data_IF_004029403641
#
_entry.id   IF_004029403641
#
_cell.length_a   1.000
_cell.length_b   1.000
_cell.length_c   1.000
_cell.angle_alpha   90.00
_cell.angle_beta   90.00
_cell.angle_gamma   90.00
#
_symmetry.space_group_name_H-M   'P 1'
#
loop_
_entity.id
_entity.type
_entity.pdbx_description
1 polymer ?
#
# COMPACT_ATOMS: atom_id res chain seq x y z
N UNK A 1 56.92 28.74 2.15
CA UNK A 1 55.94 29.58 2.34
C UNK A 1 55.84 28.77 3.69
N UNK A 2 55.79 29.02 4.93
CA UNK A 2 55.54 28.67 6.44
C UNK A 2 53.85 28.87 6.64
N UNK A 3 53.55 27.70 6.73
CA UNK A 3 51.97 27.63 7.16
C UNK A 3 51.89 27.33 8.87
N UNK A 4 52.33 28.61 9.90
CA UNK A 4 51.72 28.48 11.61
C UNK A 4 50.33 27.63 11.59
N UNK A 5 50.81 26.12 12.09
CA UNK A 5 49.77 25.62 12.70
C UNK A 5 50.15 26.24 14.05
N UNK A 6 48.67 26.78 14.49
CA UNK A 6 48.35 27.57 15.75
C UNK A 6 48.60 26.54 16.83
N UNK A 7 49.01 26.31 17.96
CA UNK A 7 49.06 25.54 19.25
C UNK A 7 47.77 25.20 19.68
N UNK A 8 46.34 26.35 18.99
CA UNK A 8 44.93 25.88 19.92
C UNK A 8 44.33 24.51 18.91
N UNK A 9 44.87 24.51 18.08
CA UNK A 9 44.58 22.91 16.77
C UNK A 9 44.93 21.49 17.84
N UNK A 10 46.14 21.81 18.84
CA UNK A 10 46.28 20.36 19.11
C UNK A 10 45.87 20.38 20.72
N UNK A 11 45.12 21.85 21.15
CA UNK A 11 44.83 22.03 22.32
C UNK A 11 42.97 20.96 22.23
N UNK A 12 42.58 21.30 21.40
CA UNK A 12 40.79 21.21 20.72
C UNK A 12 41.17 19.44 20.48
N UNK A 13 42.12 18.88 19.82
CA UNK A 13 42.40 17.47 19.38
C UNK A 13 42.40 16.70 21.33
N UNK A 14 43.57 17.34 21.99
CA UNK A 14 43.41 16.48 23.43
C UNK A 14 42.36 16.64 24.47
N UNK A 15 41.14 17.94 24.39
CA UNK A 15 40.36 17.87 24.88
C UNK A 15 39.31 16.94 24.06
N UNK A 16 38.94 16.99 23.21
CA UNK A 16 37.98 16.02 22.72
C UNK A 16 38.54 14.28 23.02
N UNK A 17 39.64 13.98 22.88
CA UNK A 17 40.11 13.09 23.49
C UNK A 17 40.23 12.70 24.86
N UNK A 18 40.26 13.40 25.69
CA UNK A 18 40.12 13.56 27.45
C UNK A 18 38.44 13.20 27.36
N UNK A 19 37.29 13.74 26.64
CA UNK A 19 35.52 13.25 27.13
C UNK A 19 35.84 12.38 26.50
N UNK A 20 36.55 11.61 25.88
CA UNK A 20 36.41 9.78 24.84
C UNK A 20 36.72 8.52 26.06
N UNK A 21 37.39 9.11 27.37
CA UNK A 21 38.03 8.41 27.84
C UNK A 21 37.13 7.97 29.24
N UNK A 22 35.72 8.65 29.30
CA UNK A 22 34.70 8.24 30.17
C UNK A 22 33.62 7.13 29.71
N UNK A 23 34.03 5.90 29.87
CA UNK A 23 32.98 4.66 29.54
C UNK A 23 32.57 4.65 28.32
N UNK A 24 33.17 3.75 27.49
CA UNK A 24 32.29 3.23 25.70
C UNK A 24 31.16 2.58 26.18
N UNK A 25 31.05 1.89 27.39
CA UNK A 25 29.80 1.29 27.70
C UNK A 25 28.57 2.16 27.63
N UNK A 26 28.29 3.86 27.53
CA UNK A 26 27.47 4.04 27.78
C UNK A 26 26.58 4.19 26.26
N UNK A 27 27.86 4.70 25.57
CA UNK A 27 27.71 4.96 23.82
C UNK A 27 27.23 3.65 22.97
N UNK A 28 27.13 2.45 23.96
CA UNK A 28 26.91 1.12 22.70
C UNK A 28 25.04 0.67 23.96
N UNK A 29 24.93 1.31 24.86
CA UNK A 29 23.78 0.96 25.45
C UNK A 29 22.61 2.16 24.89
N UNK A 30 23.18 3.50 24.92
CA UNK A 30 22.22 3.84 23.70
C UNK A 30 21.81 4.10 22.21
N UNK A 31 22.62 3.69 21.72
CA UNK A 31 23.07 2.77 20.03
C UNK A 31 22.32 1.28 20.03
N UNK A 32 22.25 0.44 21.36
CA UNK A 32 21.18 -0.92 21.20
C UNK A 32 19.79 -0.11 21.42
N UNK A 33 18.91 1.27 21.88
CA UNK A 33 18.16 1.47 21.80
C UNK A 33 17.70 2.26 20.70
N UNK A 34 18.74 2.80 19.45
CA UNK A 34 18.56 3.60 18.75
C UNK A 34 18.78 2.29 18.08
N UNK A 35 19.00 1.04 17.52
CA UNK A 35 19.18 -0.02 16.89
C UNK A 35 17.94 -0.95 16.78
N UNK A 36 16.97 -0.21 18.05
CA UNK A 36 15.78 -1.06 18.06
C UNK A 36 14.57 0.23 17.57
N UNK A 37 14.73 1.16 17.59
CA UNK A 37 13.98 2.48 16.77
C UNK A 37 14.07 2.12 14.99
N UNK A 38 15.23 1.59 14.78
CA UNK A 38 15.76 1.75 13.66
C UNK A 38 16.07 -0.07 13.10
N UNK A 39 15.14 -0.51 13.78
CA UNK A 39 14.11 -1.83 12.62
C UNK A 39 13.59 -0.76 12.02
N UNK A 40 14.11 -0.69 10.66
CA UNK A 40 12.86 -0.68 9.62
C UNK A 40 11.63 -1.08 9.77
N UNK A 41 10.32 -0.17 9.98
CA UNK A 41 9.29 -0.36 8.89
C UNK A 41 9.33 -0.99 8.18
N UNK A 42 9.92 -2.42 8.17
CA UNK A 42 9.27 -3.83 7.76
C UNK A 42 7.94 -4.35 8.16
N UNK A 43 6.77 -3.43 8.32
CA UNK A 43 5.62 -3.58 8.60
C UNK A 43 5.55 -5.12 8.34
N UNK A 44 5.75 -6.47 8.60
CA UNK A 44 5.13 -7.71 8.11
C UNK A 44 3.76 -7.52 9.04
N UNK A 45 2.86 -7.71 8.18
CA UNK A 45 1.24 -7.78 8.96
C UNK A 45 1.73 -8.91 10.03
N UNK A 46 1.11 -9.12 10.92
CA UNK A 46 0.64 -10.39 11.47
C UNK A 46 -0.19 -11.18 10.77
N UNK A 47 0.11 -12.72 11.03
CA UNK A 47 -0.97 -13.39 10.25
C UNK A 47 -2.53 -13.27 10.37
N UNK A 48 -2.54 -12.82 11.34
CA UNK A 48 -3.83 -12.40 12.20
C UNK A 48 -4.59 -11.24 11.38
N UNK A 49 -3.74 -10.56 10.78
CA UNK A 49 -3.80 -9.30 9.97
C UNK A 49 -4.24 -9.54 8.73
N UNK A 50 -3.16 -10.11 7.99
CA UNK A 50 -3.72 -10.86 6.81
C UNK A 50 -4.46 -11.08 6.01
N UNK A 51 -4.91 -12.40 7.14
CA UNK A 51 -6.10 -12.78 7.03
C UNK A 51 -7.58 -11.70 7.20
N UNK A 52 -7.29 -11.14 8.40
CA UNK A 52 -8.39 -10.10 8.49
C UNK A 52 -9.04 -9.44 6.85
N UNK A 53 -7.49 -8.63 6.47
CA UNK A 53 -7.54 -8.11 5.41
C UNK A 53 -7.74 -8.63 4.33
N UNK A 54 -7.30 -9.98 4.27
CA UNK A 54 -8.31 -11.18 3.17
C UNK A 54 -9.30 -11.23 2.69
N UNK A 55 -10.04 -11.54 4.20
CA UNK A 55 -11.29 -11.65 4.31
C UNK A 55 -12.56 -10.41 3.63
N UNK A 56 -11.40 -8.67 4.39
CA UNK A 56 -12.21 -7.89 3.74
C UNK A 56 -12.30 -7.75 2.64
N UNK A 57 -10.91 -8.14 1.93
CA UNK A 57 -10.78 -7.95 -0.12
C UNK A 57 -12.15 -9.13 -0.70
N UNK A 58 -12.08 -9.95 0.13
CA UNK A 58 -13.11 -10.73 -0.64
C UNK A 58 -14.46 -10.50 -0.44
N UNK A 59 -14.74 -9.98 0.78
CA UNK A 59 -16.18 -9.33 0.84
C UNK A 59 -16.56 -7.60 0.55
N UNK A 60 -15.62 -6.99 0.11
CA UNK A 60 -15.34 -5.81 -0.98
C UNK A 60 -15.91 -5.90 -2.18
N UNK A 61 -15.29 -7.15 -2.91
CA UNK A 61 -15.33 -7.67 -4.36
C UNK A 61 -16.27 -8.48 -4.45
N UNK A 62 -17.13 -8.97 -3.76
CA UNK A 62 -17.97 -9.31 -3.56
C UNK A 62 -19.69 -7.97 -3.71
N UNK A 63 -19.25 -7.11 -2.94
CA UNK A 63 -20.04 -6.11 -2.85
C UNK A 63 -19.79 -5.26 -4.37
N UNK A 64 -18.57 -5.27 -4.62
CA UNK A 64 -18.33 -4.30 -5.79
C UNK A 64 -19.23 -5.43 -7.28
N UNK A 65 -18.97 -6.73 -7.14
CA UNK A 65 -19.66 -7.11 -7.99
C UNK A 65 -21.16 -7.32 -8.32
N UNK A 66 -21.87 -7.28 -7.01
CA UNK A 66 -23.40 -6.93 -7.02
C UNK A 66 -23.74 -5.86 -7.55
N UNK A 67 -22.85 -4.71 -6.86
CA UNK A 67 -22.92 -2.74 -7.90
C UNK A 67 -23.11 -3.20 -9.13
N UNK A 68 -21.90 -3.59 -9.81
CA UNK A 68 -21.75 -4.25 -11.19
C UNK A 68 -23.01 -4.85 -11.78
N UNK A 69 -23.47 -5.50 -11.31
CA UNK A 69 -24.52 -6.29 -12.00
C UNK A 69 -25.63 -5.69 -11.75
N UNK A 70 -26.31 -4.81 -10.77
CA UNK A 70 -27.02 -3.86 -11.26
C UNK A 70 -26.88 -2.70 -11.89
N UNK A 71 -25.59 -1.86 -11.88
CA UNK A 71 -25.14 -0.80 -12.62
C UNK A 71 -25.66 -1.19 -13.94
N UNK A 72 -24.56 -2.45 -14.54
CA UNK A 72 -24.90 -2.52 -15.73
C UNK A 72 -26.45 -3.13 -16.23
N UNK A 73 -26.95 -4.04 -15.47
CA UNK A 73 -28.44 -4.06 -16.31
C UNK A 73 -29.32 -2.77 -16.29
N UNK A 74 -28.93 -2.11 -15.18
CA UNK A 74 -30.20 -0.28 -15.75
C UNK A 74 -29.28 0.22 -17.03
N UNK A 75 -28.18 0.28 -16.50
CA UNK A 75 -27.58 0.71 -18.21
C UNK A 75 -28.16 0.18 -19.66
N UNK A 76 -28.09 -1.21 -19.79
CA UNK A 76 -28.08 -1.74 -20.80
C UNK A 76 -30.40 -1.71 -20.74
N UNK A 77 -30.82 -1.61 -19.79
CA UNK A 77 -32.59 -1.25 -19.98
C UNK A 77 -32.41 0.25 -20.37
N UNK A 78 -31.65 1.26 -19.95
CA UNK A 78 -31.73 2.37 -20.48
C UNK A 78 -31.72 2.62 -21.79
N UNK A 79 -30.34 2.13 -22.38
CA UNK A 79 -30.11 2.26 -23.93
C UNK A 79 -30.85 0.98 -24.64
N UNK A 80 -31.69 -0.08 -24.35
CA UNK A 80 -32.62 -0.49 -24.85
C UNK A 80 -33.78 0.53 -25.72
N UNK A 81 -34.03 1.22 -24.07
CA UNK A 81 -35.10 2.05 -24.19
C UNK A 81 -34.91 3.58 -24.87
N UNK A 82 -33.27 4.21 -25.31
CA UNK A 82 -32.94 5.26 -26.18
C UNK A 82 -33.59 5.24 -27.34
N UNK A 83 -33.03 3.81 -27.70
CA UNK A 83 -32.82 3.30 -29.09
C UNK A 83 -31.92 3.71 -29.34
N UNK A 84 -30.96 2.40 -30.31
CA UNK A 84 -29.58 2.75 -30.73
C UNK A 84 -29.29 3.67 -31.75
N UNK A 85 -30.16 4.90 -32.01
CA UNK A 85 -29.81 5.98 -33.07
C UNK A 85 -28.80 6.40 -33.16
N UNK A 86 -27.69 6.30 -32.02
CA UNK A 86 -26.50 7.07 -31.84
C UNK A 86 -25.33 6.02 -31.81
N UNK A 87 -24.11 5.66 -31.99
CA UNK A 87 -23.21 4.66 -32.60
C UNK A 87 -22.26 4.90 -31.30
N UNK A 88 -22.57 6.02 -29.96
CA UNK A 88 -22.28 6.13 -29.15
C UNK A 88 -23.06 5.15 -28.24
N UNK A 89 -24.11 5.05 -27.89
CA UNK A 89 -25.19 4.25 -27.31
C UNK A 89 -25.11 2.77 -27.60
N UNK A 90 -24.83 2.40 -28.67
CA UNK A 90 -24.44 1.01 -28.88
C UNK A 90 -23.12 0.35 -28.25
N UNK A 91 -21.75 1.42 -28.31
CA UNK A 91 -20.86 1.02 -27.96
C UNK A 91 -21.08 0.96 -26.71
N UNK A 92 -21.72 1.82 -25.75
CA UNK A 92 -22.01 1.74 -24.43
C UNK A 92 -22.66 1.08 -23.77
N UNK A 93 -23.94 0.52 -24.63
CA UNK A 93 -24.45 -1.14 -24.70
C UNK A 93 -23.81 -1.99 -24.45
N UNK A 94 -22.75 -2.24 -25.73
CA UNK A 94 -21.78 -3.61 -26.14
C UNK A 94 -20.93 -3.70 -24.73
N UNK A 95 -20.59 -2.26 -24.01
CA UNK A 95 -19.87 -2.11 -22.88
C UNK A 95 -20.27 -2.82 -21.51
N UNK A 96 -21.66 -2.20 -20.82
CA UNK A 96 -22.59 -2.50 -20.47
C UNK A 96 -22.58 -4.30 -20.44
N UNK A 97 -22.88 -4.78 -21.42
CA UNK A 97 -23.46 -6.53 -21.68
C UNK A 97 -21.70 -7.03 -21.68
N UNK A 98 -20.81 -6.49 -21.80
CA UNK A 98 -19.90 -7.23 -21.64
C UNK A 98 -19.33 -6.92 -19.83
N UNK A 99 -19.82 -6.33 -19.17
CA UNK A 99 -19.00 -5.61 -17.84
C UNK A 99 -20.49 -6.58 -17.07
N UNK A 100 -21.54 -6.64 -17.51
CA UNK A 100 -22.74 -7.42 -17.14
C UNK A 100 -22.53 -9.01 -17.15
N UNK A 101 -22.26 -9.60 -18.05
CA UNK A 101 -21.64 -10.68 -18.33
C UNK A 101 -20.36 -11.20 -17.64
N UNK A 102 -19.65 -10.90 -17.66
CA UNK A 102 -18.15 -10.67 -16.51
C UNK A 102 -19.00 -10.76 -15.30
N UNK A 103 -19.77 -9.90 -14.64
CA UNK A 103 -19.95 -9.90 -13.40
C UNK A 103 -20.86 -11.16 -12.92
N UNK A 104 -21.47 -11.54 -13.68
CA UNK A 104 -22.56 -12.53 -13.72
C UNK A 104 -21.80 -14.24 -13.68
N UNK A 105 -20.72 -14.14 -14.41
CA UNK A 105 -19.99 -15.44 -14.41
C UNK A 105 -19.04 -15.43 -13.25
N UNK A 106 -18.50 -14.50 -12.74
CA UNK A 106 -17.68 -14.53 -11.48
C UNK A 106 -18.80 -14.72 -10.15
N UNK A 107 -19.75 -14.29 -10.66
CA UNK A 107 -20.74 -14.54 -9.40
C UNK A 107 -21.32 -16.51 -9.20
N UNK A 108 -20.95 -17.08 -10.39
CA UNK A 108 -21.39 -18.14 -10.91
C UNK A 108 -19.86 -19.40 -10.13
N UNK A 109 -18.95 -18.54 -10.65
CA UNK A 109 -17.59 -19.13 -10.12
C UNK A 109 -17.39 -19.55 -8.57
N UNK A 110 -18.11 -18.19 -8.12
CA UNK A 110 -17.88 -17.64 -6.56
C UNK A 110 -19.04 -18.51 -5.92
N UNK A 111 -20.37 -18.74 -6.59
CA UNK A 111 -21.28 -19.29 -5.67
C UNK A 111 -21.27 -21.19 -6.44
N UNK A 112 -21.04 -21.63 -7.45
CA UNK A 112 -21.17 -22.99 -7.74
C UNK A 112 -20.79 -23.85 -6.93
N UNK A 113 -21.20 -24.91 -6.36
CA UNK A 113 -20.57 -26.00 -5.43
C UNK A 113 -19.68 -26.96 -6.22
N UNK A 114 -18.38 -26.84 -5.95
CA UNK A 114 -17.78 -27.98 -6.64
C UNK A 114 -17.91 -29.17 -6.58
#
# INVERSE_FOLDING_TARGET
MCLHLTDEDNTIRYLALDQLTDNPFHLWKDRSKESSTLTLASGTLSDEQFYTFFLFMIYTSQLINICAVIANSLCIAVFVKLGFSEPSNISLTALAVCDFTMAVLFTWATCAPC
#
